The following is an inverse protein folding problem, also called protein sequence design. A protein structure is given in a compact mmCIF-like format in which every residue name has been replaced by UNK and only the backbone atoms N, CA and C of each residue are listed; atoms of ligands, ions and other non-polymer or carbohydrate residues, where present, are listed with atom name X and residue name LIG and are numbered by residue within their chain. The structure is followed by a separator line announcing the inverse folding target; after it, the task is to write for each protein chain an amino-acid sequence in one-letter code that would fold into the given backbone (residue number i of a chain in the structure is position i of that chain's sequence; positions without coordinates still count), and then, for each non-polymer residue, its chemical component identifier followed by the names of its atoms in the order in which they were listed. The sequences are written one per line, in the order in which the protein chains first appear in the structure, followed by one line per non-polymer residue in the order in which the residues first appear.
data_IF_808254947714
#
_entry.id   IF_808254947714
#
_cell.length_a   1.000
_cell.length_b   1.000
_cell.length_c   1.000
_cell.angle_alpha   90.00
_cell.angle_beta   90.00
_cell.angle_gamma   90.00
#
_symmetry.space_group_name_H-M   'P 1'
#
loop_
_entity.id
_entity.type
_entity.pdbx_description
1 polymer ?
#
# COMPACT_ATOMS: atom_id res chain seq x y z
N UNK A 1 20.53 -25.01 -54.55
CA UNK A 1 21.89 -25.04 -54.35
C UNK A 1 21.93 -24.96 -53.28
N UNK A 2 22.69 -25.91 -52.07
CA UNK A 2 23.18 -25.71 -50.63
C UNK A 2 24.72 -26.07 -51.31
N UNK A 3 25.20 -25.38 -50.22
CA UNK A 3 26.55 -25.87 -49.28
C UNK A 3 26.22 -25.35 -47.99
N UNK A 4 26.08 -26.05 -46.97
CA UNK A 4 27.12 -27.06 -46.24
C UNK A 4 28.54 -26.70 -46.02
N UNK A 5 28.45 -26.21 -44.92
CA UNK A 5 30.30 -26.98 -43.93
C UNK A 5 30.50 -26.21 -42.79
N UNK A 6 30.17 -27.17 -41.69
CA UNK A 6 31.08 -27.34 -40.61
C UNK A 6 32.36 -27.99 -40.34
N UNK A 7 33.24 -28.09 -39.69
CA UNK A 7 33.19 -28.08 -38.29
C UNK A 7 34.84 -27.71 -37.43
N UNK A 8 35.19 -27.61 -36.34
CA UNK A 8 35.70 -28.70 -35.46
C UNK A 8 36.00 -28.63 -34.27
N UNK A 9 35.91 -29.30 -33.50
CA UNK A 9 35.29 -28.99 -31.64
C UNK A 9 36.91 -30.09 -31.16
N UNK A 10 37.56 -29.28 -30.12
CA UNK A 10 38.20 -29.98 -29.34
C UNK A 10 38.24 -29.32 -27.58
N UNK A 11 38.44 -29.47 -26.59
CA UNK A 11 38.09 -30.72 -25.89
C UNK A 11 37.95 -30.50 -24.49
N UNK A 12 37.37 -30.89 -23.65
CA UNK A 12 37.89 -31.28 -21.76
C UNK A 12 38.50 -30.73 -21.40
N UNK A 13 38.64 -30.76 -19.58
CA UNK A 13 37.87 -31.68 -19.42
C UNK A 13 36.64 -31.46 -17.79
N UNK A 14 35.58 -31.45 -17.49
CA UNK A 14 34.78 -31.32 -16.64
C UNK A 14 35.63 -31.84 -15.06
N UNK A 15 35.80 -30.82 -13.82
CA UNK A 15 35.53 -31.35 -13.06
C UNK A 15 34.60 -31.00 -11.75
N UNK A 16 33.89 -32.05 -11.52
CA UNK A 16 32.56 -31.49 -10.49
C UNK A 16 33.05 -30.95 -9.48
N UNK A 17 32.02 -29.88 -8.52
CA UNK A 17 31.96 -30.08 -7.25
C UNK A 17 30.48 -29.93 -7.41
N UNK A 18 29.82 -30.68 -6.66
CA UNK A 18 28.02 -30.72 -6.41
C UNK A 18 28.34 -29.83 -5.01
N UNK A 19 26.95 -29.12 -5.53
CA UNK A 19 26.49 -28.14 -4.40
C UNK A 19 24.53 -28.82 -4.97
N UNK A 20 24.36 -29.83 -3.64
CA UNK A 20 23.09 -30.38 -3.53
C UNK A 20 21.79 -29.29 -3.76
N UNK A 21 20.93 -28.81 -5.07
CA UNK A 21 20.23 -28.03 -5.36
C UNK A 21 19.00 -28.04 -3.91
N UNK A 22 18.94 -27.25 -3.14
CA UNK A 22 18.22 -26.97 -2.69
C UNK A 22 17.02 -26.43 -2.86
N UNK A 23 16.20 -27.15 -3.69
CA UNK A 23 14.75 -26.51 -4.34
C UNK A 23 13.84 -26.14 -3.34
N UNK A 24 14.36 -24.71 -2.57
CA UNK A 24 13.55 -24.04 -1.78
C UNK A 24 11.99 -23.74 -2.56
N UNK A 25 11.19 -23.90 -2.34
CA UNK A 25 9.73 -22.92 -2.36
C UNK A 25 9.81 -21.63 -3.09
N UNK A 26 10.54 -21.23 -3.60
CA UNK A 26 9.97 -19.40 -3.95
C UNK A 26 8.50 -19.29 -3.85
N UNK A 27 8.26 -18.86 -2.52
CA UNK A 27 7.68 -18.09 -1.65
C UNK A 27 7.55 -16.37 -2.51
N UNK A 28 5.94 -16.40 -3.49
CA UNK A 28 5.89 -15.21 -4.19
C UNK A 28 6.70 -14.11 -3.30
N UNK A 29 7.81 -13.53 -3.66
CA UNK A 29 8.07 -12.36 -3.38
C UNK A 29 6.69 -11.46 -2.57
N UNK A 30 6.74 -10.85 -0.98
CA UNK A 30 5.79 -9.98 -0.85
C UNK A 30 6.38 -9.11 -1.34
N UNK A 31 5.35 -7.93 -1.90
CA UNK A 31 5.48 -6.25 -2.25
C UNK A 31 6.52 -5.78 -1.07
N UNK A 32 7.62 -5.47 -1.44
CA UNK A 32 8.62 -4.33 -0.52
C UNK A 32 7.71 -3.74 0.77
N UNK A 33 7.54 -4.31 1.92
CA UNK A 33 6.99 -3.25 3.11
C UNK A 33 7.75 -2.23 3.16
N UNK A 34 6.34 -1.27 2.87
CA UNK A 34 6.95 0.07 3.27
C UNK A 34 7.75 0.28 4.27
N UNK A 35 9.44 0.99 3.82
CA UNK A 35 10.51 0.71 5.17
C UNK A 35 9.83 2.17 5.64
N UNK A 36 9.14 2.28 7.06
CA UNK A 36 8.38 3.02 7.55
C UNK A 36 9.62 3.59 8.19
N UNK A 37 10.70 3.31 8.58
CA UNK A 37 12.08 3.94 9.56
C UNK A 37 12.38 5.04 8.71
N UNK A 38 12.22 5.40 7.23
CA UNK A 38 12.69 6.31 6.79
C UNK A 38 11.62 7.34 7.04
N UNK A 39 10.79 7.48 7.67
CA UNK A 39 9.79 8.73 7.91
C UNK A 39 9.99 9.10 9.26
N UNK A 40 9.72 10.03 9.92
CA UNK A 40 9.67 11.09 10.81
C UNK A 40 9.04 10.24 11.86
N UNK A 41 9.28 10.29 13.43
CA UNK A 41 8.44 10.06 14.19
C UNK A 41 8.33 10.70 15.16
N UNK A 42 6.70 11.38 15.40
CA UNK A 42 6.17 11.52 14.64
C UNK A 42 5.99 12.13 13.54
N UNK A 43 4.98 11.48 12.35
CA UNK A 43 4.73 12.54 10.93
C UNK A 43 4.28 13.82 10.89
N UNK A 44 5.13 14.27 10.10
CA UNK A 44 4.37 15.95 10.61
C UNK A 44 2.88 16.39 10.23
N UNK A 45 2.52 17.35 11.34
CA UNK A 45 1.42 17.65 11.62
C UNK A 45 0.65 18.16 10.41
N UNK A 46 -0.83 18.46 10.42
CA UNK A 46 -1.67 19.13 9.45
C UNK A 46 -2.49 19.69 10.30
N UNK A 47 -2.48 21.04 9.84
CA UNK A 47 -3.69 21.99 10.51
C UNK A 47 -4.98 21.48 9.86
N UNK A 48 -5.26 20.90 8.88
CA UNK A 48 -6.39 20.25 8.27
C UNK A 48 -6.55 18.79 8.05
N UNK A 49 -5.88 18.35 9.14
CA UNK A 49 -6.01 16.77 9.33
C UNK A 49 -5.32 15.85 8.56
N UNK A 50 -5.77 14.76 8.36
CA UNK A 50 -5.33 13.85 7.18
C UNK A 50 -6.51 13.23 6.44
N UNK A 51 -6.04 12.87 5.11
CA UNK A 51 -7.51 12.00 4.51
C UNK A 51 -6.97 10.63 4.48
N UNK A 52 -7.84 9.45 4.62
CA UNK A 52 -7.55 8.06 4.31
C UNK A 52 -8.57 7.74 3.69
N UNK A 53 -7.67 7.10 2.20
CA UNK A 53 -8.54 6.23 1.23
C UNK A 53 -8.35 4.99 1.44
N UNK A 54 -8.90 3.78 0.77
CA UNK A 54 -8.83 2.41 0.36
C UNK A 54 -9.28 1.88 -0.22
N UNK A 55 -8.68 1.07 -1.00
CA UNK A 55 -9.21 0.03 -2.22
C UNK A 55 -8.43 -1.06 -2.35
N UNK A 56 -9.31 -1.93 -3.28
CA UNK A 56 -9.58 -3.47 -3.27
C UNK A 56 -8.69 -3.80 -4.03
N UNK A 57 -7.40 -4.94 -4.51
CA UNK A 57 -7.17 -5.05 -5.30
C UNK A 57 -6.61 -6.52 -5.50
N UNK A 58 -7.65 -7.76 -6.19
CA UNK A 58 -7.83 -9.01 -5.16
C UNK A 58 -8.18 -9.34 -4.08
N UNK A 59 -7.43 -9.58 -3.21
CA UNK A 59 -7.76 -10.23 -1.76
C UNK A 59 -7.11 -8.86 -1.12
N UNK A 60 -6.03 -8.17 -1.11
CA UNK A 60 -5.70 -7.21 -0.31
C UNK A 60 -5.99 -6.00 -0.27
N UNK A 61 -6.19 -5.09 0.48
CA UNK A 61 -6.73 -4.19 1.45
C UNK A 61 -5.59 -3.21 0.87
N UNK A 62 -5.28 -1.84 0.42
CA UNK A 62 -4.34 -0.96 -0.14
C UNK A 62 -4.78 0.51 0.47
N UNK A 63 -4.23 0.70 1.08
CA UNK A 63 -4.56 2.41 2.14
C UNK A 63 -3.50 3.64 0.99
N UNK A 64 -4.22 4.94 1.05
CA UNK A 64 -2.76 6.10 1.10
C UNK A 64 -3.86 6.89 2.64
N UNK A 65 -2.57 7.10 3.17
CA UNK A 65 -2.74 8.17 4.53
C UNK A 65 -2.23 9.54 3.45
N UNK A 66 -3.00 10.95 3.31
CA UNK A 66 -2.42 11.84 2.88
C UNK A 66 -2.81 13.19 3.69
N UNK A 67 -1.93 14.17 3.97
CA UNK A 67 -2.54 15.49 4.28
C UNK A 67 -3.58 15.91 3.69
N UNK A 68 -4.26 16.34 4.37
CA UNK A 68 -6.04 17.49 3.93
C UNK A 68 -5.27 18.51 2.93
N UNK A 69 -6.09 18.94 2.44
CA UNK A 69 -5.74 20.00 1.54
C UNK A 69 -7.07 20.68 0.85
N UNK A 70 -6.97 21.84 0.35
CA UNK A 70 -8.03 22.51 -0.13
C UNK A 70 -8.41 22.33 -2.04
N UNK A 71 -7.62 21.12 -2.25
CA UNK A 71 -7.68 21.01 -4.00
C UNK A 71 -8.17 19.73 -3.86
N UNK A 72 -8.75 19.04 -4.63
CA UNK A 72 -9.38 18.02 -5.21
C UNK A 72 -8.08 17.07 -5.73
N UNK A 73 -8.11 15.79 -5.19
CA UNK A 73 -6.91 14.70 -5.45
C UNK A 73 -7.35 13.73 -6.87
N UNK A 74 -6.38 13.23 -7.79
CA UNK A 74 -6.97 12.52 -8.88
C UNK A 74 -7.15 10.84 -8.12
N UNK A 75 -7.50 10.41 -8.69
CA UNK A 75 -7.82 8.75 -7.96
C UNK A 75 -6.15 7.91 -8.37
N UNK A 76 -5.34 8.37 -10.03
CA UNK A 76 -4.37 7.83 -10.19
C UNK A 76 -2.89 9.00 -8.90
N UNK A 77 -3.35 9.84 -8.02
CA UNK A 77 -2.25 10.38 -7.06
C UNK A 77 -2.73 9.58 -6.24
N UNK A 78 -3.63 9.41 -5.85
CA UNK A 78 -4.06 8.52 -4.56
C UNK A 78 -3.70 7.33 -4.45
N UNK A 79 -3.42 6.31 -5.76
CA UNK A 79 -3.03 4.99 -6.08
C UNK A 79 -2.09 4.99 -6.00
N UNK A 80 -1.00 6.12 -6.51
CA UNK A 80 0.57 5.67 -7.12
C UNK A 80 1.13 5.15 -4.83
N UNK A 81 2.09 4.27 -5.52
CA UNK A 81 2.61 3.42 -4.76
C UNK A 81 4.08 4.20 -3.82
N UNK A 82 4.32 5.12 -4.75
CA UNK A 82 5.35 6.40 -3.91
C UNK A 82 4.41 7.28 -2.49
N UNK A 83 5.13 6.98 -1.71
CA UNK A 83 5.20 7.23 0.05
C UNK A 83 6.25 8.53 -0.28
N UNK A 84 5.57 9.49 -0.01
CA UNK A 84 6.22 10.93 0.53
C UNK A 84 6.66 11.29 1.66
N UNK A 85 7.35 11.95 2.30
CA UNK A 85 7.19 13.42 3.15
C UNK A 85 8.09 14.25 3.49
N UNK A 86 7.73 15.41 3.04
CA UNK A 86 8.30 16.81 2.61
C UNK A 86 8.57 17.75 3.72
N UNK A 87 9.52 17.71 3.82
CA UNK A 87 10.08 19.33 4.89
C UNK A 87 9.01 20.19 5.17
N UNK A 88 8.33 20.82 3.95
CA UNK A 88 6.98 21.48 4.34
C UNK A 88 5.76 20.93 4.77
N UNK A 89 5.99 19.55 5.31
CA UNK A 89 4.57 18.99 6.50
C UNK A 89 3.38 18.69 5.02
N UNK A 90 3.73 18.05 4.15
CA UNK A 90 3.02 17.17 3.14
C UNK A 90 3.80 15.93 3.30
N UNK A 91 2.47 15.45 3.06
CA UNK A 91 2.61 13.76 3.15
C UNK A 91 1.69 13.04 2.64
N UNK A 92 1.79 11.85 2.06
CA UNK A 92 1.51 10.88 1.32
C UNK A 92 1.95 9.62 1.37
N UNK A 93 1.24 8.73 2.29
CA UNK A 93 1.84 7.30 2.67
C UNK A 93 1.29 6.24 1.83
N UNK A 94 1.61 5.30 0.96
CA UNK A 94 0.50 4.15 0.66
C UNK A 94 0.90 3.08 0.87
N UNK A 95 -0.13 1.88 1.64
CA UNK A 95 0.66 0.45 2.22
C UNK A 95 -0.46 -0.27 1.58
N UNK A 96 -0.09 -1.38 1.38
CA UNK A 96 -0.69 -2.53 1.58
C UNK A 96 -1.32 -3.39 2.49
N UNK A 97 -2.30 -3.93 2.93
CA UNK A 97 -2.50 -4.46 4.52
C UNK A 97 -2.73 -3.81 5.64
N UNK A 98 -3.19 -4.40 6.64
CA UNK A 98 -4.00 -3.36 7.80
C UNK A 98 -2.65 -3.62 9.15
N UNK A 99 -2.03 -4.44 8.89
CA UNK A 99 -0.97 -3.82 9.85
C UNK A 99 -0.01 -2.81 9.81
N UNK A 100 0.57 -2.66 7.96
CA UNK A 100 0.87 -1.73 7.87
C UNK A 100 0.42 -0.43 7.97
N UNK A 101 -0.69 -0.41 7.48
CA UNK A 101 -1.80 0.95 7.48
C UNK A 101 -1.56 1.82 9.33
N UNK A 102 -1.74 0.55 10.22
CA UNK A 102 -2.03 0.69 11.50
C UNK A 102 -0.65 1.53 12.10
N UNK A 103 0.48 0.92 11.31
CA UNK A 103 1.58 1.67 12.01
C UNK A 103 1.96 3.11 11.46
N UNK A 104 1.75 3.15 9.96
CA UNK A 104 1.31 4.57 9.81
C UNK A 104 0.58 5.29 10.76
N UNK A 105 -0.38 5.16 11.10
CA UNK A 105 -1.74 5.59 11.95
C UNK A 105 -0.92 5.89 13.22
N UNK A 106 0.13 5.06 13.77
CA UNK A 106 0.72 5.21 15.00
C UNK A 106 1.57 6.22 15.00
N UNK A 107 2.30 6.52 13.83
CA UNK A 107 3.05 7.68 13.60
C UNK A 107 2.38 9.08 13.46
N UNK A 108 0.97 8.95 13.08
CA UNK A 108 0.45 10.44 13.73
C UNK A 108 0.90 10.95 15.29
N UNK A 109 0.73 12.35 15.21
CA UNK A 109 1.14 12.79 16.24
C UNK A 109 -0.23 12.94 16.91
N UNK A 110 0.11 13.09 18.08
CA UNK A 110 -1.32 13.19 18.87
C UNK A 110 -2.39 14.06 18.88
N UNK A 111 -3.98 13.42 19.32
CA UNK A 111 -4.88 14.67 18.64
C UNK A 111 -5.28 14.67 17.28
N UNK A 112 -4.30 14.21 16.16
CA UNK A 112 -4.97 14.46 14.89
C UNK A 112 -6.48 13.69 14.47
N UNK A 113 -6.79 14.24 13.11
CA UNK A 113 -8.07 14.06 13.06
C UNK A 113 -7.86 13.55 11.07
N UNK A 114 -8.45 12.15 10.83
CA UNK A 114 -8.38 11.21 10.00
C UNK A 114 -9.79 11.20 9.31
N UNK A 115 -9.90 11.55 8.08
CA UNK A 115 -11.52 11.84 7.58
C UNK A 115 -10.95 10.44 6.24
N UNK A 116 -11.92 9.37 6.45
CA UNK A 116 -11.79 8.71 5.44
C UNK A 116 -12.83 8.36 4.64
N UNK A 117 -12.21 8.95 3.23
CA UNK A 117 -13.53 8.83 1.99
C UNK A 117 -13.41 7.12 1.47
N UNK A 118 -14.25 6.86 0.73
CA UNK A 118 -14.70 5.67 0.10
C UNK A 118 -16.26 5.47 -0.26
N UNK A 119 -16.42 4.47 -1.12
CA UNK A 119 -17.63 4.26 -1.50
C UNK A 119 -17.76 3.02 -1.40
N UNK A 120 -19.24 2.78 -1.42
CA UNK A 120 -20.15 1.24 -0.98
C UNK A 120 -20.78 0.74 -2.62
N UNK A 121 -19.94 0.80 -3.94
CA UNK A 121 -20.50 0.22 -5.00
C UNK A 121 -20.72 -1.34 -5.43
N UNK A 122 -20.42 -2.07 -3.98
CA UNK A 122 -20.58 -3.30 -3.79
C UNK A 122 -21.66 -4.02 -5.20
N UNK A 123 -21.27 -4.78 -6.03
CA UNK A 123 -22.14 -5.13 -6.78
C UNK A 123 -23.05 -4.57 -8.16
N UNK A 124 -22.58 -3.10 -8.14
CA UNK A 124 -23.07 -2.09 -9.07
C UNK A 124 -22.01 -1.75 -9.61
N UNK A 125 -21.02 -2.31 -9.96
CA UNK A 125 -19.33 -2.02 -10.98
C UNK A 125 -19.55 -3.63 -10.94
N UNK A 126 -18.73 -3.80 -12.49
CA UNK A 126 -18.23 -5.14 -13.00
C UNK A 126 -17.10 -5.50 -11.83
N UNK A 127 -16.83 -6.73 -11.58
CA UNK A 127 -16.13 -7.33 -10.95
C UNK A 127 -14.63 -7.04 -11.14
N UNK A 128 -14.24 -6.51 -10.50
CA UNK A 128 -12.33 -6.30 -10.51
C UNK A 128 -12.68 -4.53 -11.09
N UNK A 129 -13.64 -4.30 -11.07
CA UNK A 129 -13.42 -2.40 -11.25
C UNK A 129 -12.62 -1.97 -9.98
N UNK A 130 -11.65 -1.37 -9.72
CA UNK A 130 -11.01 -0.60 -9.30
C UNK A 130 -11.76 0.91 -8.56
N UNK A 131 -12.28 1.15 -7.20
CA UNK A 131 -12.64 2.37 -6.57
C UNK A 131 -12.32 2.47 -5.22
N UNK A 132 -12.52 3.43 -4.65
CA UNK A 132 -12.31 4.26 -3.35
C UNK A 132 -13.28 3.31 -2.60
N UNK A 133 -13.00 2.02 -1.61
CA UNK A 133 -14.13 1.59 -1.08
C UNK A 133 -13.93 1.53 0.22
N UNK A 134 -14.63 0.51 1.32
CA UNK A 134 -14.18 0.69 2.74
C UNK A 134 -13.99 -0.92 2.66
N UNK A 135 -13.03 -1.15 3.50
CA UNK A 135 -13.24 -3.19 4.23
C UNK A 135 -13.97 -2.94 4.77
N UNK A 136 -14.55 -4.50 4.98
CA UNK A 136 -15.36 -5.05 5.76
C UNK A 136 -15.60 -4.38 7.45
N UNK A 137 -16.63 -4.26 7.66
CA UNK A 137 -17.35 -3.81 9.12
C UNK A 137 -16.11 -4.35 10.03
N UNK A 138 -15.55 -5.35 10.44
CA UNK A 138 -14.64 -6.16 11.48
C UNK A 138 -13.31 -5.56 11.21
N UNK A 139 -12.73 -4.88 9.71
CA UNK A 139 -11.51 -3.75 9.54
C UNK A 139 -11.81 -2.74 9.81
N UNK A 140 -12.75 -1.60 9.93
CA UNK A 140 -12.99 -1.06 9.90
C UNK A 140 -13.43 -0.61 11.60
N UNK A 141 -13.94 -1.47 12.22
CA UNK A 141 -14.14 -1.18 13.41
C UNK A 141 -12.88 -1.50 14.54
N UNK A 142 -11.59 -2.04 14.22
CA UNK A 142 -10.24 -2.64 14.37
C UNK A 142 -9.43 -1.60 14.37
N UNK A 143 -9.53 -0.48 13.02
CA UNK A 143 -8.63 0.92 12.72
C UNK A 143 -9.44 2.20 13.34
N UNK A 144 -10.82 1.71 13.67
CA UNK A 144 -11.47 2.84 14.39
C UNK A 144 -11.18 2.86 16.05
N UNK A 145 -10.81 1.74 16.65
CA UNK A 145 -10.30 1.23 17.79
C UNK A 145 -8.76 1.99 17.86
N UNK A 146 -8.30 1.42 16.74
CA UNK A 146 -6.68 1.41 17.12
C UNK A 146 -6.53 2.85 17.04
N UNK A 147 -7.04 3.61 16.33
CA UNK A 147 -6.78 4.84 16.13
C UNK A 147 -7.46 5.86 17.06
N UNK A 148 -8.68 5.55 17.69
CA UNK A 148 -9.37 6.13 19.27
C UNK A 148 -7.78 5.71 20.76
N UNK A 149 -7.34 4.19 20.55
CA UNK A 149 -6.37 3.86 21.82
C UNK A 149 -4.90 5.08 21.74
N UNK A 150 -4.79 5.16 20.41
CA UNK A 150 -3.30 5.89 20.13
C UNK A 150 -4.11 7.65 19.83
N UNK A 151 -5.05 7.62 20.82
CA UNK A 151 -5.41 9.58 20.52
C UNK A 151 -5.66 10.33 19.02
N UNK A 152 -5.90 9.36 18.09
CA UNK A 152 -6.32 9.70 16.92
C UNK A 152 -7.93 9.94 16.42
N UNK A 153 -8.29 10.93 15.59
CA UNK A 153 -9.78 10.64 15.54
C UNK A 153 -9.93 10.11 13.93
N UNK A 154 -10.57 9.34 14.22
CA UNK A 154 -10.95 8.57 12.75
C UNK A 154 -12.18 8.28 12.40
N UNK A 155 -12.57 9.73 11.19
CA UNK A 155 -14.37 9.50 10.99
C UNK A 155 -14.27 8.68 9.91
N UNK A 156 -15.24 8.23 9.34
CA UNK A 156 -15.86 7.71 7.88
C UNK A 156 -17.00 8.76 7.53
N UNK A 157 -16.50 9.49 6.53
CA UNK A 157 -17.19 10.27 5.62
C UNK A 157 -18.34 9.47 5.37
N UNK A 158 -19.10 9.70 5.82
CA UNK A 158 -20.71 9.00 5.14
C UNK A 158 -20.75 8.98 3.55
N UNK A 159 -21.51 8.42 2.90
CA UNK A 159 -21.78 8.59 1.20
C UNK A 159 -23.21 9.46 1.67
N UNK A 160 -22.80 10.91 0.34
CA UNK A 160 -24.12 11.42 0.62
C UNK A 160 -25.10 11.02 -0.22
N UNK A 161 -26.27 10.89 0.66
CA UNK A 161 -27.01 10.02 0.48
C UNK A 161 -28.05 8.82 1.58
N UNK A 162 -27.32 8.61 2.65
CA UNK A 162 -28.32 8.29 3.28
C UNK A 162 -28.43 9.10 5.21
#
# INVERSE_FOLDING_TARGET
PVPTSSPTINSDPVQTSAATSVVTPQVATPLPTLDLEKFPNPLPGSMKGYELVSWQTGDDWNFTLITGTNRSKTFEELMTADSQVSENGFMKITVTGIDPIKQVLAMLPEKSEVLWSGMDLSGLVPEGTVYFAYPEKQIRDDLISFCSNNNVALEILAEPGK
#
